data_IF_502026908078
#
_entry.id   IF_502026908078
#
_cell.length_a   1.000
_cell.length_b   1.000
_cell.length_c   1.000
_cell.angle_alpha   90.00
_cell.angle_beta   90.00
_cell.angle_gamma   90.00
#
_symmetry.space_group_name_H-M   'P 1'
#
loop_
_entity.id
_entity.type
_entity.pdbx_description
1 polymer ?
#
# COMPACT_ATOMS: atom_id res chain seq x y z
N UNK A 1 -1.88 -24.89 -22.99
CA UNK A 1 -1.44 -23.63 -22.88
C UNK A 1 -1.32 -22.90 -21.20
N UNK A 2 0.40 -23.09 -21.23
CA UNK A 2 0.73 -22.69 -19.92
C UNK A 2 0.64 -21.35 -19.45
N UNK A 3 -0.69 -20.99 -18.69
CA UNK A 3 -0.31 -19.41 -18.10
C UNK A 3 1.02 -19.32 -17.93
N UNK A 4 1.94 -18.46 -18.48
CA UNK A 4 2.87 -17.75 -17.78
C UNK A 4 2.55 -17.31 -16.44
N UNK A 5 3.20 -17.86 -15.52
CA UNK A 5 2.76 -16.82 -13.93
C UNK A 5 3.23 -15.92 -14.00
N UNK A 6 2.89 -14.55 -13.78
CA UNK A 6 3.24 -13.22 -13.54
C UNK A 6 3.96 -13.38 -12.73
N UNK A 7 5.65 -12.46 -12.88
CA UNK A 7 6.70 -12.77 -12.36
C UNK A 7 6.11 -12.20 -10.87
N UNK A 8 6.98 -12.62 -9.72
CA UNK A 8 6.66 -12.80 -8.29
C UNK A 8 6.99 -11.07 -8.17
N UNK A 9 6.01 -10.67 -7.67
CA UNK A 9 6.18 -9.11 -7.53
C UNK A 9 7.35 -8.95 -6.48
N UNK A 10 8.29 -7.53 -6.60
CA UNK A 10 9.19 -7.31 -5.61
C UNK A 10 8.89 -7.37 -4.20
N UNK A 11 9.88 -7.78 -3.25
CA UNK A 11 8.85 -7.43 -1.70
C UNK A 11 8.73 -6.19 -1.52
N UNK A 12 7.71 -5.88 -0.67
CA UNK A 12 7.45 -4.62 -0.10
C UNK A 12 8.63 -3.99 0.62
N UNK A 13 9.71 -4.47 1.12
CA UNK A 13 11.22 -3.69 1.79
C UNK A 13 11.58 -2.82 0.41
N UNK A 14 11.75 -4.37 -0.62
CA UNK A 14 12.65 -3.32 -1.80
C UNK A 14 11.73 -1.94 -2.10
N UNK A 15 10.30 -1.93 -2.42
CA UNK A 15 9.73 -0.55 -2.54
C UNK A 15 9.72 0.22 -1.89
N UNK A 16 10.39 -0.09 -0.60
CA UNK A 16 10.32 0.96 0.57
C UNK A 16 11.60 1.59 0.96
N UNK A 17 12.67 1.11 0.06
CA UNK A 17 13.74 1.28 -0.20
C UNK A 17 13.51 3.15 -0.35
N UNK A 18 14.69 4.18 0.31
CA UNK A 18 14.63 5.25 -0.03
C UNK A 18 14.64 5.78 -1.24
N UNK A 19 15.31 5.10 -2.29
CA UNK A 19 15.19 5.54 -3.59
C UNK A 19 14.09 5.40 -4.38
N UNK A 20 13.15 3.72 -4.25
CA UNK A 20 12.00 3.39 -4.65
C UNK A 20 11.01 4.45 -4.07
N UNK A 21 11.11 4.89 -2.83
CA UNK A 21 10.21 5.89 -2.33
C UNK A 21 9.47 7.38 -3.16
N UNK A 22 11.43 8.02 -3.23
CA UNK A 22 11.39 8.72 -3.95
C UNK A 22 11.10 9.17 -5.08
N UNK A 23 11.31 8.14 -5.89
CA UNK A 23 10.52 7.71 -7.78
C UNK A 23 9.72 7.04 -7.21
N UNK A 24 8.76 6.69 -6.19
CA UNK A 24 7.31 6.45 -6.66
C UNK A 24 6.51 8.18 -6.67
N UNK A 25 6.88 8.76 -5.57
CA UNK A 25 6.42 9.94 -5.25
C UNK A 25 6.38 10.74 -6.12
N UNK A 26 7.31 10.62 -7.22
CA UNK A 26 7.93 11.56 -8.39
C UNK A 26 7.14 11.60 -9.25
N UNK A 27 6.27 9.83 -9.48
CA UNK A 27 5.65 9.18 -10.30
C UNK A 27 4.31 9.43 -9.87
N UNK A 28 3.78 9.97 -8.79
CA UNK A 28 2.51 9.68 -8.84
C UNK A 28 1.99 11.28 -8.50
N UNK A 29 3.46 12.28 -8.79
CA UNK A 29 2.50 13.99 -9.46
C UNK A 29 2.22 13.67 -11.11
N UNK A 30 3.19 13.06 -11.43
CA UNK A 30 2.26 12.97 -12.87
C UNK A 30 0.98 12.88 -13.05
N UNK A 31 0.48 13.43 -13.79
CA UNK A 31 -0.84 13.23 -14.40
C UNK A 31 -1.14 11.99 -15.53
N UNK A 32 -0.15 11.07 -15.73
CA UNK A 32 -0.24 9.92 -16.97
C UNK A 32 1.09 9.29 -16.48
N UNK A 33 1.57 8.33 -16.20
CA UNK A 33 2.39 7.31 -16.24
C UNK A 33 2.55 6.69 -17.79
N UNK A 34 3.01 7.45 -18.84
CA UNK A 34 3.42 7.06 -20.25
C UNK A 34 4.83 5.75 -20.43
N UNK A 35 5.01 4.59 -21.28
CA UNK A 35 6.16 4.08 -21.60
C UNK A 35 7.03 5.08 -22.20
N UNK A 36 7.36 6.56 -22.54
CA UNK A 36 8.16 7.12 -22.72
C UNK A 36 8.84 7.67 -21.00
N UNK A 37 8.15 7.65 -20.19
CA UNK A 37 8.49 8.08 -18.53
C UNK A 37 9.21 7.45 -17.88
N UNK A 38 8.43 5.81 -18.16
CA UNK A 38 9.23 4.49 -17.77
C UNK A 38 10.76 4.41 -18.44
N UNK A 39 10.36 4.52 -20.00
CA UNK A 39 11.82 4.67 -20.54
C UNK A 39 12.93 5.54 -20.32
N UNK A 40 12.43 7.07 -19.65
CA UNK A 40 13.20 7.78 -19.09
C UNK A 40 14.00 7.39 -17.79
N UNK A 41 13.06 6.91 -17.08
CA UNK A 41 13.31 6.36 -15.87
C UNK A 41 14.55 4.89 -15.30
N UNK A 42 14.20 4.38 -16.68
CA UNK A 42 15.28 3.01 -17.08
C UNK A 42 17.04 3.89 -17.26
N UNK A 43 16.87 4.52 -17.96
CA UNK A 43 18.06 5.44 -17.93
C UNK A 43 18.51 6.24 -17.42
N UNK A 44 17.66 6.80 -16.75
CA UNK A 44 18.46 7.66 -14.94
C UNK A 44 18.86 7.04 -13.93
N UNK A 45 17.86 5.90 -13.81
CA UNK A 45 18.61 5.01 -12.91
C UNK A 45 19.25 3.09 -13.44
N UNK A 46 20.06 2.97 -14.16
CA UNK A 46 20.80 2.07 -14.40
C UNK A 46 20.93 0.93 -14.06
N UNK A 47 21.06 1.92 -12.18
CA UNK A 47 21.22 0.56 -11.15
C UNK A 47 20.00 -0.01 -10.98
N UNK A 48 18.75 0.59 -11.15
CA UNK A 48 17.57 -0.50 -10.97
C UNK A 48 17.25 -1.59 -11.63
N UNK A 49 16.61 -2.57 -11.37
CA UNK A 49 16.37 -3.45 -12.38
C UNK A 49 15.32 -3.41 -12.86
N UNK A 50 14.90 -3.85 -14.32
CA UNK A 50 13.65 -3.38 -15.29
C UNK A 50 12.44 -3.52 -14.17
N UNK A 51 12.53 -4.42 -13.55
CA UNK A 51 11.45 -5.08 -12.97
C UNK A 51 10.43 -4.41 -11.76
N UNK A 52 11.96 -3.66 -10.72
CA UNK A 52 11.62 -2.91 -9.93
C UNK A 52 11.23 -1.32 -10.38
N UNK A 53 11.71 -1.07 -11.14
CA UNK A 53 10.99 0.20 -11.80
C UNK A 53 9.75 0.03 -12.33
N UNK A 54 9.54 -1.07 -12.94
CA UNK A 54 8.14 -1.31 -13.65
C UNK A 54 6.75 -1.39 -12.49
N UNK A 55 7.66 -2.11 -11.14
CA UNK A 55 6.71 -2.28 -10.22
C UNK A 55 6.46 -0.86 -9.16
N UNK A 56 7.52 0.13 -9.43
CA UNK A 56 7.63 1.50 -8.74
C UNK A 56 6.50 2.14 -9.45
N UNK A 57 6.06 2.53 -10.82
CA UNK A 57 5.56 2.70 -11.11
C UNK A 57 3.67 1.78 -11.26
N UNK A 58 3.68 0.54 -11.23
CA UNK A 58 3.05 0.23 -10.59
C UNK A 58 2.01 0.79 -9.46
N UNK A 59 3.18 0.93 -7.95
CA UNK A 59 2.77 1.82 -6.94
C UNK A 59 2.29 3.02 -7.29
N UNK A 60 3.15 3.87 -7.81
CA UNK A 60 2.56 5.15 -8.01
C UNK A 60 1.18 5.29 -8.88
N UNK A 61 0.66 4.57 -9.94
CA UNK A 61 -0.52 4.39 -10.15
C UNK A 61 -1.50 3.66 -8.89
N UNK A 62 -1.35 2.97 -8.16
CA UNK A 62 -2.10 1.76 -7.14
C UNK A 62 -2.52 3.36 -5.82
N UNK A 63 -1.22 4.01 -5.86
CA UNK A 63 -1.34 5.06 -4.60
C UNK A 63 -2.41 6.52 -5.52
N UNK A 64 -2.57 6.75 -6.50
CA UNK A 64 -3.18 7.42 -7.12
C UNK A 64 -4.92 7.05 -6.86
N UNK A 65 -5.06 5.63 -7.33
CA UNK A 65 -6.33 5.27 -7.43
C UNK A 65 -7.03 5.02 -5.63
N UNK A 66 -5.95 5.19 -4.94
CA UNK A 66 -6.53 4.55 -3.39
C UNK A 66 -6.30 6.04 -2.63
N UNK A 67 -5.80 7.02 -3.05
CA UNK A 67 -5.68 8.35 -1.94
C UNK A 67 -7.61 8.68 -2.00
N UNK A 68 -8.40 8.23 -2.38
CA UNK A 68 -9.57 8.79 -2.71
C UNK A 68 -10.30 8.26 -1.33
N UNK A 69 -9.82 6.91 -1.02
CA UNK A 69 -10.36 6.00 -0.22
C UNK A 69 -9.27 5.63 1.57
N UNK A 70 -8.58 5.54 1.30
CA UNK A 70 -7.10 5.77 2.10
C UNK A 70 -6.45 7.39 2.92
N UNK A 71 -6.61 8.33 1.90
CA UNK A 71 -5.82 9.62 2.11
C UNK A 71 -4.55 9.79 2.04
N UNK A 72 -3.79 10.37 2.76
CA UNK A 72 -2.47 10.23 2.91
C UNK A 72 -1.34 8.78 3.25
N UNK A 73 -2.68 7.78 3.51
CA UNK A 73 -1.91 6.32 4.01
C UNK A 73 -1.41 5.81 2.37
N UNK A 74 -2.04 5.87 1.14
CA UNK A 74 -1.90 5.74 0.11
C UNK A 74 -0.76 6.55 -0.33
N UNK A 75 0.43 7.69 0.15
CA UNK A 75 1.50 7.77 -0.34
C UNK A 75 3.04 7.11 0.45
N UNK A 76 2.45 6.34 1.81
CA UNK A 76 3.02 5.49 2.44
C UNK A 76 3.29 4.03 2.18
N UNK A 77 1.89 3.66 2.18
CA UNK A 77 2.03 2.40 2.13
C UNK A 77 1.95 1.78 0.45
N UNK A 78 2.70 0.28 1.09
CA UNK A 78 2.83 -0.54 -0.12
C UNK A 78 1.59 -1.31 -0.42
N UNK A 79 0.93 -0.96 -1.40
CA UNK A 79 -0.42 -1.31 -2.01
C UNK A 79 -0.19 -2.48 -3.20
N UNK A 80 -1.15 -3.75 -2.90
CA UNK A 80 -1.67 -4.44 -3.76
C UNK A 80 -3.40 -4.55 -4.47
N UNK A 81 -3.72 -4.70 -5.79
CA UNK A 81 -4.67 -4.26 -6.50
C UNK A 81 -5.75 -4.68 -5.48
N UNK A 82 -5.36 -6.26 -5.75
CA UNK A 82 -6.52 -7.09 -5.20
C UNK A 82 -6.67 -6.95 -3.46
N UNK A 83 -6.19 -6.32 -3.13
CA UNK A 83 -6.36 -5.87 -1.73
C UNK A 83 -6.93 -4.48 -1.63
N UNK A 84 -6.81 -3.38 -2.33
CA UNK A 84 -7.26 -2.06 -2.27
C UNK A 84 -8.85 -2.33 -3.29
N UNK A 85 -8.76 -3.76 -3.96
CA UNK A 85 -10.42 -3.94 -4.19
C UNK A 85 -11.55 -3.74 -2.82
N UNK A 86 -10.76 -4.42 -1.73
CA UNK A 86 -11.18 -5.09 -0.71
C UNK A 86 -11.43 -3.91 0.37
N UNK A 87 -10.64 -2.50 0.22
CA UNK A 87 -9.77 -1.98 0.97
C UNK A 87 -11.33 -1.21 1.73
N UNK A 88 -11.54 -1.00 3.33
CA UNK A 88 -12.06 -0.24 4.31
C UNK A 88 -11.68 1.26 3.70
N UNK A 89 -12.84 1.93 3.90
CA UNK A 89 -12.51 3.57 3.81
C UNK A 89 -11.83 3.76 5.04
N UNK A 90 -11.13 4.83 4.96
CA UNK A 90 -10.43 5.46 6.06
C UNK A 90 -11.36 6.07 7.28
N UNK A 91 -12.28 6.57 6.58
CA UNK A 91 -13.40 7.30 7.64
C UNK A 91 -14.12 6.64 7.88
N UNK A 92 -14.49 5.80 7.29
CA UNK A 92 -15.32 3.90 7.68
C UNK A 92 -14.57 3.70 9.24
N UNK A 93 -13.58 3.21 8.44
CA UNK A 93 -12.20 2.77 9.82
C UNK A 93 -11.98 3.57 10.89
N UNK A 94 -12.13 4.80 10.87
CA UNK A 94 -12.67 5.48 12.17
C UNK A 94 -13.64 6.09 12.62
N UNK A 95 -14.61 5.76 12.08
CA UNK A 95 -15.61 5.67 12.51
C UNK A 95 -16.08 4.54 13.32
N UNK A 96 -15.68 3.02 12.99
CA UNK A 96 -15.82 2.13 13.26
C UNK A 96 -14.58 1.88 14.99
N UNK A 97 -13.47 2.29 14.68
CA UNK A 97 -12.49 2.37 15.61
C UNK A 97 -13.11 3.43 16.94
N UNK A 98 -13.45 4.65 16.22
CA UNK A 98 -14.40 5.44 17.54
C UNK A 98 -15.74 4.61 18.48
N UNK A 99 -16.49 3.96 17.11
CA UNK A 99 -17.26 3.36 18.28
C UNK A 99 -17.03 1.95 19.19
N UNK A 100 -16.24 1.82 18.74
CA UNK A 100 -15.39 0.52 19.85
C UNK A 100 -14.90 0.89 21.08
N UNK A 101 -14.29 1.89 20.55
CA UNK A 101 -13.58 2.86 22.17
C UNK A 101 -14.40 3.17 22.91
N UNK A 102 -15.67 3.50 22.64
CA UNK A 102 -16.45 4.57 23.10
C UNK A 102 -17.76 3.48 23.94
N UNK A 103 -17.79 2.18 23.17
CA UNK A 103 -18.20 1.28 23.91
C UNK A 103 -17.52 0.33 24.92
N UNK A 104 -16.32 -0.24 24.08
CA UNK A 104 -15.35 -1.25 25.11
C UNK A 104 -13.78 0.01 25.86
N UNK A 105 -13.93 1.16 25.80
CA UNK A 105 -12.76 1.21 25.85
C UNK A 105 -11.48 1.11 25.39
N UNK A 106 -10.52 2.44 25.17
CA UNK A 106 -9.40 1.56 24.57
C UNK A 106 -8.02 0.50 24.96
N UNK A 107 -8.22 -0.61 24.68
CA UNK A 107 -7.51 -1.99 24.80
C UNK A 107 -7.04 -2.90 23.85
N UNK A 108 -6.47 -3.75 24.25
CA UNK A 108 -5.67 -4.79 23.25
C UNK A 108 -6.92 -5.36 22.02
N UNK A 109 -6.71 -5.02 21.15
CA UNK A 109 -7.37 -6.03 19.90
C UNK A 109 -6.65 -6.51 18.90
N UNK A 110 -7.23 -7.43 18.59
CA UNK A 110 -6.53 -8.42 17.26
C UNK A 110 -7.42 -8.12 16.21
N UNK A 111 -6.79 -7.64 14.99
CA UNK A 111 -7.04 -7.52 14.03
C UNK A 111 -7.16 -8.41 12.77
N UNK A 112 -8.06 -9.43 13.11
CA UNK A 112 -7.72 -10.89 12.42
C UNK A 112 -8.13 -10.80 10.42
N UNK A 113 -6.83 -11.23 9.69
CA UNK A 113 -7.24 -10.91 8.09
C UNK A 113 -7.30 -9.18 7.80
N UNK A 114 -6.45 -8.60 8.60
CA UNK A 114 -6.20 -6.73 8.40
C UNK A 114 -6.24 -6.61 6.99
N UNK A 115 -5.80 -7.04 5.84
CA UNK A 115 -5.32 -6.84 4.83
C UNK A 115 -4.67 -5.96 4.42
N UNK A 116 -4.49 -4.58 4.48
CA UNK A 116 -3.97 -3.67 3.98
C UNK A 116 -3.57 -2.84 5.32
N UNK A 117 -4.67 -2.99 6.35
CA UNK A 117 -4.27 -3.14 7.90
C UNK A 117 -5.13 -1.40 7.88
N UNK A 118 -6.30 -0.82 7.07
CA UNK A 118 -6.55 0.46 6.99
C UNK A 118 -7.58 0.56 8.67
N UNK A 119 -8.23 -0.74 9.00
CA UNK A 119 -9.16 -0.81 10.37
C UNK A 119 -8.00 -0.96 11.43
N UNK A 120 -6.94 -1.51 11.37
CA UNK A 120 -5.93 -1.69 12.08
C UNK A 120 -5.15 -0.44 13.13
N UNK A 121 -5.02 0.42 11.42
CA UNK A 121 -4.23 1.78 11.88
C UNK A 121 -5.39 2.61 12.68
N UNK A 122 -7.06 2.72 12.10
CA UNK A 122 -7.90 3.67 12.78
C UNK A 122 -8.15 2.66 14.28
N UNK A 123 -7.62 1.97 14.63
CA UNK A 123 -8.01 1.55 15.64
C UNK A 123 -6.85 1.61 16.55
N UNK A 124 -5.30 2.16 16.06
CA UNK A 124 -3.78 2.30 16.84
C UNK A 124 -4.32 4.12 16.85
N UNK A 125 -4.90 4.60 16.05
CA UNK A 125 -5.21 6.04 16.15
C UNK A 125 -6.30 6.20 17.23
N UNK A 126 -7.26 5.84 17.20
CA UNK A 126 -8.22 5.57 18.56
C UNK A 126 -7.56 4.96 19.65
N UNK A 127 -6.19 4.93 19.91
CA UNK A 127 -5.61 4.22 20.99
C UNK A 127 -5.11 2.62 21.74
N UNK A 128 -5.88 2.09 20.47
CA UNK A 128 -5.84 0.96 20.42
C UNK A 128 -4.46 0.45 20.38
N UNK A 129 -4.17 -0.70 21.34
CA UNK A 129 -2.98 -1.72 21.08
C UNK A 129 -3.34 -2.86 20.43
N UNK A 130 -3.09 -2.89 19.18
CA UNK A 130 -3.45 -3.73 18.08
C UNK A 130 -2.47 -4.58 17.34
N UNK A 131 -2.82 -6.00 17.58
CA UNK A 131 -2.26 -6.56 16.70
C UNK A 131 -3.02 -7.14 15.58
N UNK A 132 -1.95 -7.11 14.06
CA UNK A 132 -3.10 -7.07 13.07
C UNK A 132 -2.23 -8.63 12.48
N UNK A 133 -3.12 -9.38 12.04
CA UNK A 133 -2.70 -10.78 11.50
C UNK A 133 -3.06 -10.75 9.84
N UNK A 134 -2.45 -11.13 9.07
CA UNK A 134 -2.48 -11.05 7.48
C UNK A 134 -2.09 -12.66 7.47
N UNK A 135 -2.78 -13.37 6.43
CA UNK A 135 -2.34 -14.83 5.96
C UNK A 135 -1.18 -14.31 4.78
N UNK A 136 -1.16 -13.45 3.89
CA UNK A 136 -0.56 -13.69 3.11
C UNK A 136 0.86 -12.86 3.42
N UNK A 137 1.91 -13.44 3.04
CA UNK A 137 2.75 -12.81 3.57
C UNK A 137 3.75 -12.14 2.92
N UNK A 138 3.19 -11.33 1.81
CA UNK A 138 3.82 -10.09 1.18
C UNK A 138 2.92 -9.13 1.73
N UNK A 139 1.79 -9.56 2.40
CA UNK A 139 1.05 -8.14 2.60
C UNK A 139 1.27 -8.07 4.40
N UNK A 140 1.90 -9.49 4.95
CA UNK A 140 2.22 -9.10 6.38
C UNK A 140 3.64 -8.53 6.40
N UNK A 141 4.43 -8.24 5.85
CA UNK A 141 5.82 -7.73 5.39
C UNK A 141 5.43 -6.19 5.72
#
# INVERSE_FOLDING_TARGET
MAFDDPAPLPRPSALQAPQARHLRAALADLSEITPSSLAALRRDHPALSPDLISAIATQARLQTRAAPRIGDLALTWILEDAALQQVTRLDVARYRAGELVRRLGAGAVADLGCGLGVDSFALAEAGCTVLAVERDPWRAE
#
